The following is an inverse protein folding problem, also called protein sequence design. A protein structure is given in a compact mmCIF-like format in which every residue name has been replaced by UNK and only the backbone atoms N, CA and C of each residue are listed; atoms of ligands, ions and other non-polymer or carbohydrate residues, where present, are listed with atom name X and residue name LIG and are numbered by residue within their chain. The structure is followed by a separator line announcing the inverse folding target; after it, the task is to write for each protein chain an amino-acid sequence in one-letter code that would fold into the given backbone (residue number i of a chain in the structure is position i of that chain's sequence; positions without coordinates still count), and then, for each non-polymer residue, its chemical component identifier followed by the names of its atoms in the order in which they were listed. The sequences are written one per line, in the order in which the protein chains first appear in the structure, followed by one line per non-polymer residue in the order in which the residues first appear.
data_IF_713113011831
#
_entry.id   IF_713113011831
#
_cell.length_a   1.000
_cell.length_b   1.000
_cell.length_c   1.000
_cell.angle_alpha   90.00
_cell.angle_beta   90.00
_cell.angle_gamma   90.00
#
_symmetry.space_group_name_H-M   'P 1'
#
loop_
_entity.id
_entity.type
_entity.pdbx_description
1 polymer ?
#
# COMPACT_ATOMS: atom_id res chain seq x y z
N UNK A 1 -10.97 -24.74 3.51
CA UNK A 1 -10.21 -23.58 3.77
C UNK A 1 -8.83 -24.27 3.31
N UNK A 2 -7.75 -23.26 2.09
CA UNK A 2 -6.48 -23.77 2.05
C UNK A 2 -5.13 -23.11 3.27
N UNK A 3 -4.01 -23.63 3.03
CA UNK A 3 -3.30 -23.08 3.93
C UNK A 3 -3.32 -21.85 4.11
N UNK A 4 -2.96 -21.11 3.35
CA UNK A 4 -3.20 -19.40 3.48
C UNK A 4 -4.21 -18.52 3.67
N UNK A 5 -5.25 -19.22 3.31
CA UNK A 5 -6.16 -18.79 4.63
C UNK A 5 -6.34 -18.81 6.07
N UNK A 6 -6.07 -20.19 6.07
CA UNK A 6 -6.29 -20.69 7.52
C UNK A 6 -5.01 -19.77 8.32
N UNK A 7 -3.70 -19.50 7.76
CA UNK A 7 -2.77 -18.55 8.53
C UNK A 7 -3.28 -17.17 8.83
N UNK A 8 -4.01 -16.43 7.39
CA UNK A 8 -4.45 -15.16 7.54
C UNK A 8 -5.66 -15.45 8.96
N UNK A 9 -6.73 -16.34 8.47
CA UNK A 9 -7.44 -16.11 9.62
C UNK A 9 -7.13 -16.54 10.96
N UNK A 10 -6.44 -17.30 11.63
CA UNK A 10 -5.69 -16.99 12.69
C UNK A 10 -4.94 -16.03 13.07
N UNK A 11 -4.27 -15.61 12.49
CA UNK A 11 -3.62 -14.05 12.76
C UNK A 11 -4.84 -13.36 12.87
N UNK A 12 -5.81 -12.69 12.43
CA UNK A 12 -6.92 -12.18 12.06
C UNK A 12 -7.96 -12.40 13.37
N UNK A 13 -8.33 -13.56 14.00
CA UNK A 13 -9.11 -13.92 15.02
C UNK A 13 -8.57 -13.67 16.22
N UNK A 14 -7.29 -13.33 16.21
CA UNK A 14 -6.63 -13.10 17.72
C UNK A 14 -6.20 -11.81 17.57
N UNK A 15 -6.93 -10.85 16.68
CA UNK A 15 -6.92 -9.36 16.77
C UNK A 15 -7.69 -8.68 16.48
N UNK A 16 -9.04 -9.32 15.93
CA UNK A 16 -10.18 -8.65 15.49
C UNK A 16 -11.16 -9.49 16.33
N UNK A 17 -12.12 -8.46 16.86
CA UNK A 17 -13.79 -9.56 17.02
C UNK A 17 -14.49 -8.68 16.17
N UNK A 18 -14.77 -9.42 15.39
CA UNK A 18 -15.66 -9.22 14.11
C UNK A 18 -15.83 -10.22 13.76
N UNK A 19 -17.45 -10.43 13.78
CA UNK A 19 -17.72 -11.85 12.72
C UNK A 19 -16.90 -11.86 11.33
N UNK A 20 -17.08 -13.46 11.09
CA UNK A 20 -16.36 -13.92 9.59
C UNK A 20 -16.91 -14.15 9.09
N UNK A 21 -17.24 -14.60 7.46
CA UNK A 21 -17.88 -15.33 6.81
C UNK A 21 -17.12 -15.98 5.74
N UNK A 22 -17.25 -17.31 5.49
CA UNK A 22 -16.23 -17.62 4.47
C UNK A 22 -17.12 -18.00 3.80
N UNK A 23 -15.99 -17.63 2.50
CA UNK A 23 -16.70 -17.58 1.03
C UNK A 23 -18.54 -17.57 0.93
N UNK A 24 -18.61 -16.48 1.09
CA UNK A 24 -20.05 -15.80 0.51
C UNK A 24 -20.70 -16.84 -0.57
N UNK A 25 -21.42 -17.32 -0.92
CA UNK A 25 -22.05 -17.49 -2.32
C UNK A 25 -22.77 -16.75 -2.99
N UNK A 26 -22.89 -15.62 -2.81
CA UNK A 26 -22.99 -14.32 -3.78
C UNK A 26 -21.71 -13.40 -4.08
N UNK A 27 -20.57 -14.10 -3.88
CA UNK A 27 -18.71 -13.75 -4.31
C UNK A 27 -18.88 -14.03 -5.71
N UNK A 28 -18.32 -13.55 -6.87
CA UNK A 28 -17.50 -13.66 -7.63
C UNK A 28 -17.01 -15.24 -7.58
N UNK A 29 -17.27 -16.22 -8.32
CA UNK A 29 -16.31 -17.40 -8.51
C UNK A 29 -14.70 -17.16 -8.50
N UNK A 30 -14.20 -17.52 -7.66
CA UNK A 30 -13.07 -18.23 -7.36
C UNK A 30 -12.56 -19.11 -7.22
N UNK A 31 -11.23 -20.19 -7.85
CA UNK A 31 -10.33 -21.13 -6.90
C UNK A 31 -10.29 -20.83 -5.44
N UNK A 32 -9.89 -19.48 -5.16
CA UNK A 32 -9.34 -18.88 -4.33
C UNK A 32 -10.50 -18.89 -2.78
N UNK A 33 -9.67 -18.87 -1.49
CA UNK A 33 -10.82 -19.02 -0.28
C UNK A 33 -10.93 -16.80 -0.27
N UNK A 34 -12.27 -16.42 -0.14
CA UNK A 34 -12.82 -15.50 0.50
C UNK A 34 -12.76 -15.51 2.08
N UNK A 35 -12.53 -14.64 2.69
CA UNK A 35 -12.33 -13.96 4.11
C UNK A 35 -13.20 -12.52 4.24
N UNK A 36 -14.78 -12.39 4.25
CA UNK A 36 -15.74 -11.99 4.08
C UNK A 36 -15.77 -11.06 5.77
N UNK A 37 -15.53 -9.72 6.08
CA UNK A 37 -15.74 -9.30 7.28
C UNK A 37 -17.14 -8.33 6.82
N UNK A 38 -18.41 -8.72 7.30
CA UNK A 38 -19.67 -8.03 6.78
C UNK A 38 -19.19 -6.41 7.52
N UNK A 39 -19.39 -6.81 8.74
CA UNK A 39 -19.25 -4.74 9.63
C UNK A 39 -18.50 -4.09 9.02
N UNK A 40 -17.19 -4.22 8.36
CA UNK A 40 -16.41 -3.41 7.25
C UNK A 40 -16.25 -3.28 6.00
N UNK A 41 -17.22 -4.16 5.37
CA UNK A 41 -17.51 -4.46 4.11
C UNK A 41 -15.96 -4.65 3.77
N UNK A 42 -15.06 -5.51 4.21
CA UNK A 42 -13.67 -5.96 3.35
C UNK A 42 -13.67 -7.34 3.97
N UNK A 43 -13.25 -8.06 2.40
CA UNK A 43 -12.87 -9.18 1.88
C UNK A 43 -11.27 -9.40 1.53
N UNK A 44 -10.36 -10.42 2.56
CA UNK A 44 -9.45 -10.74 1.97
C UNK A 44 -9.45 -12.09 0.96
N UNK A 45 -9.29 -12.37 0.07
CA UNK A 45 -8.88 -13.05 -1.28
C UNK A 45 -7.42 -13.64 -1.02
N UNK A 46 -7.50 -14.86 -0.49
CA UNK A 46 -6.34 -15.59 0.09
C UNK A 46 -5.59 -16.22 -1.71
N UNK A 47 -4.58 -15.63 -2.29
CA UNK A 47 -4.39 -16.07 -3.56
C UNK A 47 -2.98 -16.97 -3.34
N UNK A 48 -3.40 -18.39 -3.30
CA UNK A 48 -2.26 -18.89 -3.17
C UNK A 48 -1.36 -19.65 -4.63
N UNK A 49 -0.12 -19.83 -4.75
CA UNK A 49 0.42 -20.65 -5.91
C UNK A 49 -0.12 -22.33 -6.03
N UNK A 50 -0.77 -22.89 -5.06
CA UNK A 50 -1.13 -23.70 -5.35
C UNK A 50 -1.93 -24.01 -6.56
N UNK A 51 -2.34 -22.85 -7.00
CA UNK A 51 -3.67 -22.79 -8.67
C UNK A 51 -3.08 -21.46 -9.19
N UNK A 52 -2.57 -21.55 -10.74
CA UNK A 52 -2.06 -21.08 -11.48
C UNK A 52 -3.75 -20.43 -12.29
N UNK A 53 -3.06 -18.90 -12.59
CA UNK A 53 -4.28 -18.04 -13.21
C UNK A 53 -3.74 -17.51 -14.57
N UNK A 54 -4.01 -18.06 -15.89
CA UNK A 54 -3.20 -17.58 -16.96
C UNK A 54 -4.22 -15.80 -17.02
N UNK A 55 -5.14 -15.94 -17.03
CA UNK A 55 -6.03 -15.06 -17.34
C UNK A 55 -5.37 -13.41 -16.26
N UNK A 56 -4.53 -12.89 -17.17
CA UNK A 56 -4.13 -11.36 -16.48
C UNK A 56 -4.68 -10.61 -16.06
N UNK A 57 -6.77 -10.68 -16.58
CA UNK A 57 -7.67 -9.42 -16.01
C UNK A 57 -8.43 -10.36 -14.89
N UNK A 58 -7.96 -11.79 -14.39
CA UNK A 58 -8.90 -12.33 -13.31
C UNK A 58 -9.53 -11.48 -12.32
N UNK A 59 -8.31 -11.05 -11.00
CA UNK A 59 -8.30 -10.27 -10.22
C UNK A 59 -9.13 -9.10 -10.26
N UNK A 60 -8.56 -8.23 -11.27
CA UNK A 60 -9.19 -6.97 -11.73
C UNK A 60 -10.57 -7.34 -11.74
N UNK A 61 -11.11 -8.12 -12.45
CA UNK A 61 -12.59 -8.43 -13.03
C UNK A 61 -13.10 -8.56 -11.54
N UNK A 62 -12.80 -9.33 -10.42
CA UNK A 62 -13.46 -9.76 -9.25
C UNK A 62 -13.38 -8.26 -8.48
N UNK A 63 -12.55 -7.56 -8.13
CA UNK A 63 -12.36 -6.22 -7.49
C UNK A 63 -13.53 -5.19 -7.95
N UNK A 64 -13.74 -5.28 -9.84
CA UNK A 64 -14.41 -4.62 -9.89
C UNK A 64 -16.13 -4.74 -9.86
N UNK A 65 -16.08 -6.27 -9.87
CA UNK A 65 -18.08 -6.91 -9.13
C UNK A 65 -17.79 -6.59 -7.59
N UNK A 66 -17.30 -6.81 -7.02
CA UNK A 66 -17.21 -6.24 -5.42
C UNK A 66 -17.07 -4.77 -4.96
N UNK A 67 -16.39 -4.18 -6.09
CA UNK A 67 -16.74 -2.43 -5.60
C UNK A 67 -17.50 -2.47 -6.35
N UNK A 68 -18.66 -2.87 -7.27
CA UNK A 68 -19.49 -2.55 -7.42
C UNK A 68 -21.19 -2.64 -6.10
N UNK A 69 -20.64 -3.69 -5.29
CA UNK A 69 -21.63 -3.85 -3.92
C UNK A 69 -20.87 -3.15 -2.98
N UNK A 70 -19.84 -2.03 -3.20
CA UNK A 70 -19.34 -1.61 -2.17
C UNK A 70 -18.26 -2.75 -0.91
N UNK A 71 -18.11 -3.50 -1.74
CA UNK A 71 -17.11 -4.65 -1.08
C UNK A 71 -15.59 -4.14 -1.10
N UNK A 72 -15.02 -3.81 -0.57
CA UNK A 72 -13.29 -3.64 -0.58
C UNK A 72 -12.77 -5.14 -0.30
N UNK A 73 -12.20 -5.21 -1.66
CA UNK A 73 -11.52 -6.23 -1.57
C UNK A 73 -9.51 -6.26 -1.02
N UNK A 74 -9.10 -7.37 -0.71
CA UNK A 74 -7.74 -7.42 -0.65
C UNK A 74 -7.51 -8.41 -1.52
N UNK A 75 -6.88 -8.38 -2.19
CA UNK A 75 -6.13 -9.70 -3.05
C UNK A 75 -4.40 -9.67 -2.70
N UNK A 76 -4.64 -10.91 -1.76
CA UNK A 76 -3.34 -11.47 -0.61
C UNK A 76 -2.70 -12.41 -0.89
N UNK A 77 -1.95 -12.32 -1.88
CA UNK A 77 -0.61 -13.14 -2.15
C UNK A 77 -0.12 -13.73 -1.38
N UNK A 78 -0.06 -14.81 -1.50
CA UNK A 78 1.17 -15.98 -1.10
C UNK A 78 2.53 -15.63 -0.55
N UNK A 79 3.31 -15.30 -1.31
CA UNK A 79 4.40 -14.77 -1.41
C UNK A 79 4.71 -13.10 -0.36
N UNK A 80 3.75 -12.25 -0.79
CA UNK A 80 3.65 -11.21 0.12
C UNK A 80 3.48 -11.87 1.44
N UNK A 81 2.45 -12.56 1.64
CA UNK A 81 2.37 -13.19 3.13
C UNK A 81 3.07 -13.56 3.62
N UNK A 82 4.37 -14.95 3.21
CA UNK A 82 5.52 -15.23 3.56
C UNK A 82 6.81 -14.35 3.38
N UNK A 83 6.95 -13.72 2.79
CA UNK A 83 7.61 -12.61 2.86
C UNK A 83 8.07 -11.46 2.86
N UNK A 84 6.38 -11.04 3.29
CA UNK A 84 6.63 -9.29 3.95
C UNK A 84 5.87 -9.44 5.27
N UNK A 85 5.31 -11.12 5.87
CA UNK A 85 4.53 -10.69 6.93
C UNK A 85 4.16 -9.89 7.94
N UNK A 86 5.05 -9.09 8.23
CA UNK A 86 5.10 -8.39 9.58
C UNK A 86 4.27 -6.86 9.39
N UNK A 87 4.61 -6.96 7.71
CA UNK A 87 4.17 -5.52 6.66
C UNK A 87 2.76 -5.56 6.65
N UNK A 88 2.14 -7.25 5.93
CA UNK A 88 0.68 -7.18 5.78
C UNK A 88 0.64 -7.20 6.59
N UNK A 89 0.56 -7.94 8.24
CA UNK A 89 -0.45 -8.34 9.21
C UNK A 89 -0.30 -6.16 9.86
N UNK A 90 0.93 -5.76 9.47
CA UNK A 90 0.34 -4.33 9.77
C UNK A 90 -0.77 -3.42 9.52
N UNK A 91 -0.60 -3.82 8.08
CA UNK A 91 -1.33 -3.19 7.02
C UNK A 91 -3.30 -3.71 7.27
N UNK A 92 -3.43 -4.90 7.09
CA UNK A 92 -4.60 -5.44 7.68
C UNK A 92 -5.20 -5.15 9.13
N UNK A 93 -4.35 -4.82 9.95
CA UNK A 93 -4.48 -3.90 11.72
C UNK A 93 -5.06 -2.35 11.12
N UNK A 94 -4.10 -2.31 10.63
CA UNK A 94 -4.57 -0.78 9.84
C UNK A 94 -5.81 -0.65 9.03
N UNK A 95 -6.50 -1.59 8.21
CA UNK A 95 -7.59 -1.56 7.54
C UNK A 95 -8.61 -2.00 8.34
N UNK A 96 -8.42 -2.73 9.43
CA UNK A 96 -9.59 -2.87 10.39
C UNK A 96 -9.62 -1.97 11.29
N UNK A 97 -9.00 -0.94 11.67
CA UNK A 97 -8.98 0.20 12.37
C UNK A 97 -8.63 0.28 13.98
N UNK A 98 -7.83 -1.44 13.73
CA UNK A 98 -7.10 -1.91 15.54
C UNK A 98 -5.21 -1.29 15.28
N UNK A 99 -4.78 -0.84 14.74
CA UNK A 99 -3.60 -0.22 14.19
C UNK A 99 -3.57 1.28 15.05
N UNK A 100 -2.35 0.98 16.08
CA UNK A 100 -2.18 2.10 17.05
C UNK A 100 -1.92 4.05 16.24
N UNK A 101 -3.01 4.61 16.44
CA UNK A 101 -3.39 5.67 15.71
C UNK A 101 -1.94 6.96 16.40
N UNK A 102 -1.12 7.35 15.70
CA UNK A 102 -0.25 8.80 15.88
C UNK A 102 -0.95 9.77 15.42
N UNK A 103 -1.21 10.96 15.77
CA UNK A 103 -1.63 12.22 15.44
C UNK A 103 -0.56 13.19 14.71
N UNK A 104 -0.37 13.41 13.10
CA UNK A 104 0.84 13.86 12.72
C UNK A 104 0.98 15.70 13.22
N UNK A 105 0.28 15.93 14.45
CA UNK A 105 0.45 17.22 14.65
C UNK A 105 1.53 17.11 15.90
N UNK A 106 1.35 15.95 16.30
CA UNK A 106 2.93 15.87 17.18
C UNK A 106 4.02 15.41 16.49
N UNK A 107 4.40 15.52 15.45
CA UNK A 107 5.73 14.96 14.57
C UNK A 107 5.98 16.03 13.97
N UNK A 108 7.32 16.15 13.62
CA UNK A 108 7.66 17.59 12.97
C UNK A 108 8.26 16.71 11.31
N UNK A 109 8.17 17.71 10.21
CA UNK A 109 8.55 17.27 9.20
C UNK A 109 9.92 17.65 8.59
N UNK A 110 10.69 16.94 8.10
CA UNK A 110 11.91 17.60 7.96
C UNK A 110 12.12 16.47 5.82
N UNK A 111 13.14 16.89 5.63
CA UNK A 111 14.21 16.56 4.39
C UNK A 111 14.74 15.63 4.88
N UNK A 112 14.82 14.29 4.40
CA UNK A 112 15.84 13.02 4.64
C UNK A 112 16.51 12.59 3.50
N UNK A 113 17.57 12.13 3.60
CA UNK A 113 18.09 11.33 2.48
C UNK A 113 17.99 10.00 2.26
N UNK A 114 18.68 9.49 0.74
CA UNK A 114 18.29 8.54 0.27
C UNK A 114 18.48 6.94 1.29
N UNK A 115 19.57 7.01 1.98
CA UNK A 115 19.47 6.15 2.89
C UNK A 115 18.41 5.61 3.86
N UNK A 116 18.24 6.90 4.43
CA UNK A 116 16.69 7.01 5.59
C UNK A 116 16.05 6.48 4.86
N UNK A 117 15.44 6.61 3.15
CA UNK A 117 13.71 6.57 3.35
C UNK A 117 14.43 4.78 2.52
N UNK A 118 15.41 4.65 2.00
CA UNK A 118 15.07 3.44 1.26
C UNK A 118 15.11 2.01 2.29
N UNK A 119 15.99 2.28 4.13
CA UNK A 119 15.55 1.92 5.14
C UNK A 119 14.40 1.66 5.21
N UNK A 120 13.79 2.76 5.88
CA UNK A 120 12.21 2.91 5.99
C UNK A 120 11.83 2.22 4.77
N UNK A 121 11.70 2.29 3.71
CA UNK A 121 10.44 1.78 2.81
C UNK A 121 10.82 0.48 3.03
N UNK A 122 12.04 -0.24 2.75
CA UNK A 122 12.62 -1.99 2.91
C UNK A 122 11.56 -2.49 4.40
N UNK A 123 11.72 -1.35 5.25
CA UNK A 123 10.89 -2.19 7.12
C UNK A 123 9.10 -2.23 6.66
N UNK A 124 9.24 -0.69 6.31
CA UNK A 124 7.46 -0.64 6.27
C UNK A 124 6.42 -0.67 5.01
N UNK A 125 7.02 -0.80 4.02
CA UNK A 125 6.18 -0.54 2.65
C UNK A 125 6.53 -1.93 1.67
N UNK A 126 5.22 -2.48 1.18
CA UNK A 126 5.06 -3.83 0.35
C UNK A 126 6.05 -3.58 -1.35
N UNK A 127 6.34 -2.82 -1.74
CA UNK A 127 6.92 -2.28 -2.48
C UNK A 127 8.56 -1.61 -2.60
N UNK A 128 9.00 -1.39 -1.33
CA UNK A 128 10.37 -1.69 -0.79
C UNK A 128 10.73 -0.28 -1.41
N UNK A 129 12.20 -0.21 -2.03
CA UNK A 129 13.12 1.03 -2.78
C UNK A 129 12.27 1.73 -3.65
N UNK A 130 12.29 2.77 -3.99
CA UNK A 130 11.62 3.98 -4.90
C UNK A 130 13.19 5.01 -5.53
N UNK A 131 12.92 5.25 -6.43
CA UNK A 131 13.95 5.87 -7.23
C UNK A 131 13.18 7.00 -7.21
N UNK A 132 13.11 7.96 -6.01
CA UNK A 132 13.01 9.57 -5.46
C UNK A 132 13.78 10.65 -5.80
N UNK A 133 13.44 11.49 -6.31
CA UNK A 133 14.38 12.99 -5.86
C UNK A 133 14.30 13.56 -4.62
N UNK A 134 12.80 13.98 -4.88
CA UNK A 134 12.78 14.51 -3.28
C UNK A 134 11.83 13.65 -2.12
N UNK A 135 12.42 14.21 -0.78
CA UNK A 135 11.78 12.51 0.23
C UNK A 135 11.73 13.46 1.13
N UNK A 136 10.82 13.65 2.11
CA UNK A 136 10.15 13.99 3.42
C UNK A 136 10.18 12.96 4.40
N UNK A 137 10.31 13.25 5.55
CA UNK A 137 9.98 12.39 6.79
C UNK A 137 8.99 13.33 7.85
N UNK A 138 8.33 11.80 8.37
CA UNK A 138 7.86 12.48 9.73
C UNK A 138 8.21 12.38 11.13
N UNK A 139 9.33 12.92 12.36
CA UNK A 139 9.75 12.77 13.30
C UNK A 139 8.84 13.02 13.90
N UNK A 140 8.51 11.79 15.19
CA UNK A 140 7.89 12.26 16.47
C UNK A 140 9.33 12.37 17.66
N UNK A 141 9.09 13.54 18.31
CA UNK A 141 10.01 14.30 19.05
C UNK A 141 9.94 12.81 20.26
N UNK A 142 11.28 12.77 21.42
CA UNK A 142 11.51 11.82 22.42
C UNK A 142 10.58 12.53 23.48
N UNK A 143 9.93 13.69 23.77
CA UNK A 143 9.32 14.18 24.67
C UNK A 143 7.77 13.25 24.31
N UNK A 144 7.16 12.87 23.42
CA UNK A 144 6.21 12.58 22.75
C UNK A 144 6.14 11.10 23.19
N UNK A 145 7.16 10.39 22.99
CA UNK A 145 7.32 8.71 22.89
C UNK A 145 6.29 8.15 23.99
N UNK A 146 5.78 8.52 25.14
CA UNK A 146 4.98 8.03 26.05
C UNK A 146 3.48 8.44 25.61
N UNK A 147 3.31 8.54 24.15
CA UNK A 147 2.30 8.29 23.27
C UNK A 147 1.93 6.95 22.80
N UNK A 148 3.26 6.70 22.30
CA UNK A 148 3.52 5.07 22.04
C UNK A 148 3.13 3.99 22.97
N UNK A 149 2.38 3.19 22.32
CA UNK A 149 1.78 2.14 22.95
C UNK A 149 2.79 0.60 23.01
N UNK A 150 3.09 0.14 21.55
CA UNK A 150 3.96 -0.44 21.37
C UNK A 150 5.10 -0.20 22.01
N UNK A 151 5.74 -1.52 22.90
CA UNK A 151 7.16 -1.32 23.77
C UNK A 151 8.19 -1.88 22.70
N UNK A 152 7.64 -2.41 22.35
CA UNK A 152 9.02 -2.93 20.94
C UNK A 152 9.14 -1.23 20.65
N UNK A 153 8.74 -0.73 19.39
CA UNK A 153 8.94 0.17 18.67
C UNK A 153 9.68 1.28 19.46
N UNK A 154 9.10 1.42 21.27
CA UNK A 154 10.05 2.71 22.14
C UNK A 154 11.57 1.68 22.41
N UNK A 155 11.35 0.32 22.72
CA UNK A 155 12.66 -0.24 23.24
C UNK A 155 13.76 -0.16 21.78
N UNK A 156 13.37 -0.58 20.91
CA UNK A 156 14.03 -0.13 19.85
C UNK A 156 14.93 1.15 19.26
N UNK A 157 13.83 2.32 20.39
CA UNK A 157 14.57 3.65 19.73
C UNK A 157 14.60 4.19 20.94
N UNK A 158 14.62 3.94 21.91
CA UNK A 158 14.83 4.73 23.84
C UNK A 158 16.41 5.68 23.65
N UNK A 159 17.33 5.09 22.84
CA UNK A 159 18.36 6.29 23.17
C UNK A 159 18.14 7.48 21.58
N UNK A 160 16.91 7.29 20.90
CA UNK A 160 16.60 8.57 19.34
C UNK A 160 15.93 9.54 20.60
N UNK A 161 16.40 10.69 19.74
CA UNK A 161 15.78 11.92 20.08
C UNK A 161 14.37 12.38 18.96
N UNK A 162 14.72 11.68 18.40
CA UNK A 162 13.07 11.29 17.63
C UNK A 162 13.25 10.26 16.83
N UNK A 163 11.51 9.43 16.93
CA UNK A 163 11.00 8.39 15.95
C UNK A 163 10.97 8.55 14.37
N UNK A 164 11.65 8.33 13.64
CA UNK A 164 10.85 8.31 12.21
C UNK A 164 9.87 7.99 11.88
N UNK A 165 8.12 8.17 11.96
CA UNK A 165 6.91 7.16 11.51
C UNK A 165 6.10 7.43 10.84
N UNK A 166 6.97 8.39 9.42
CA UNK A 166 6.44 8.19 8.53
C UNK A 166 7.64 8.77 7.12
N UNK A 167 6.94 8.38 6.16
CA UNK A 167 7.85 8.80 5.14
C UNK A 167 7.09 9.23 3.85
N UNK A 168 7.23 10.47 2.67
CA UNK A 168 6.86 10.63 1.33
C UNK A 168 8.09 10.90 0.79
N UNK A 169 7.72 9.91 -0.95
CA UNK A 169 8.94 10.23 -1.83
C UNK A 169 8.13 10.80 -3.07
N UNK A 170 9.48 11.48 -3.85
CA UNK A 170 8.25 12.47 -4.91
C UNK A 170 9.11 12.04 -5.83
N UNK A 171 8.98 12.20 -7.45
CA UNK A 171 9.64 12.49 -8.49
C UNK A 171 10.38 13.83 -8.85
N UNK A 172 11.34 13.63 -9.54
CA UNK A 172 11.74 14.76 -10.95
C UNK A 172 10.14 15.58 -10.95
N UNK A 173 10.05 17.27 -10.99
CA UNK A 173 9.42 17.69 -12.18
C UNK A 173 8.61 17.34 -13.48
N UNK A 174 7.93 17.17 -13.97
CA UNK A 174 7.87 16.86 -15.57
C UNK A 174 7.51 17.79 -15.87
N UNK A 175 7.20 18.42 -17.30
CA UNK A 175 6.36 18.97 -18.18
C UNK A 175 5.69 18.00 -18.71
N UNK A 176 3.99 18.68 -18.11
CA UNK A 176 3.09 17.51 -19.74
C UNK A 176 2.13 18.62 -20.11
N UNK A 177 1.82 18.82 -21.18
CA UNK A 177 0.90 19.10 -22.17
C UNK A 177 -0.46 18.59 -21.84
N UNK A 178 -1.40 19.39 -21.50
CA UNK A 178 -3.09 18.97 -21.34
C UNK A 178 -3.59 19.93 -22.08
N UNK A 179 -4.45 19.38 -22.56
CA UNK A 179 -5.74 20.76 -23.54
C UNK A 179 -4.80 21.84 -24.07
N UNK A 180 -3.61 21.90 -24.49
CA UNK A 180 -2.52 22.68 -25.25
C UNK A 180 -1.88 23.43 -23.88
N UNK A 181 -2.10 23.22 -22.20
CA UNK A 181 -1.57 24.24 -20.96
C UNK A 181 -0.13 23.14 -20.73
N UNK A 182 0.88 23.79 -20.50
CA UNK A 182 2.06 23.63 -19.85
C UNK A 182 1.92 23.33 -18.07
N UNK A 183 2.15 22.00 -18.02
CA UNK A 183 2.15 21.87 -15.93
C UNK A 183 3.03 21.42 -15.95
N UNK A 184 4.01 21.91 -14.55
CA UNK A 184 4.89 20.94 -14.26
C UNK A 184 4.54 20.08 -12.91
N UNK A 185 4.08 18.91 -13.17
CA UNK A 185 3.24 18.04 -12.77
C UNK A 185 4.74 17.30 -11.53
N UNK A 186 4.64 16.70 -10.52
CA UNK A 186 5.26 15.69 -9.71
C UNK A 186 4.30 14.39 -9.97
N UNK A 187 4.92 13.16 -9.28
CA UNK A 187 4.67 12.16 -9.13
C UNK A 187 4.81 12.30 -7.54
N UNK A 188 4.06 11.42 -6.37
CA UNK A 188 4.34 11.03 -5.31
C UNK A 188 4.50 9.48 -5.36
N UNK A 189 5.56 9.04 -5.08
CA UNK A 189 6.06 7.49 -5.86
C UNK A 189 5.41 6.71 -4.47
N UNK A 190 5.85 6.73 -3.37
CA UNK A 190 5.81 6.19 -2.27
C UNK A 190 5.09 7.05 -0.82
N UNK A 191 4.39 6.61 -0.38
CA UNK A 191 3.92 7.38 1.44
C UNK A 191 3.84 5.54 1.95
N UNK A 192 4.63 5.69 3.15
CA UNK A 192 4.89 4.98 4.11
C UNK A 192 4.57 5.40 5.62
N UNK A 193 3.96 4.60 6.66
CA UNK A 193 4.09 4.89 7.93
C UNK A 193 5.07 3.41 8.33
N UNK A 194 5.67 3.89 9.71
CA UNK A 194 6.11 2.62 10.48
C UNK A 194 4.91 1.58 10.86
N UNK A 195 5.53 0.44 10.40
CA UNK A 195 4.71 -0.80 10.70
C UNK A 195 3.98 -0.56 11.78
N UNK A 196 2.93 -1.16 12.32
CA UNK A 196 1.99 -0.74 13.59
C UNK A 196 1.70 0.61 13.82
N UNK A 197 1.47 1.24 13.43
CA UNK A 197 1.40 3.01 13.12
C UNK A 197 0.39 3.16 11.50
N UNK A 198 -0.62 4.17 12.42
CA UNK A 198 -1.34 4.59 11.92
C UNK A 198 -0.67 6.08 11.96
N UNK A 199 -0.49 6.93 11.07
CA UNK A 199 0.32 8.42 11.17
C UNK A 199 -1.34 9.36 11.01
N UNK A 200 -2.09 9.55 11.57
CA UNK A 200 -3.53 10.02 11.27
C UNK A 200 -3.03 12.05 10.57
N UNK A 201 -3.03 12.17 9.48
CA UNK A 201 -2.90 13.57 8.70
C UNK A 201 -1.38 13.26 8.44
N UNK A 202 -0.28 12.66 8.34
CA UNK A 202 0.81 11.99 8.02
C UNK A 202 0.72 12.24 6.65
N UNK A 203 0.34 12.28 5.89
CA UNK A 203 0.18 12.36 4.01
C UNK A 203 -0.01 13.53 4.02
N UNK A 204 -0.77 14.22 4.50
CA UNK A 204 -1.63 16.00 4.52
C UNK A 204 -0.49 16.62 4.92
N UNK A 205 0.48 16.44 5.86
CA UNK A 205 1.68 17.01 6.69
C UNK A 205 2.90 16.59 5.61
N UNK A 206 2.93 15.84 4.95
CA UNK A 206 4.30 15.70 3.98
C UNK A 206 3.80 16.22 2.61
N UNK A 207 2.47 15.86 2.19
CA UNK A 207 1.75 16.95 0.90
C UNK A 207 2.36 18.35 1.17
N UNK A 208 1.50 18.81 1.97
CA UNK A 208 1.71 20.00 2.41
C UNK A 208 3.46 21.04 2.28
N UNK A 209 4.12 20.02 2.67
CA UNK A 209 5.99 20.75 2.87
C UNK A 209 6.40 20.56 1.55
N UNK A 210 6.16 19.37 0.81
CA UNK A 210 6.32 19.50 -0.47
C UNK A 210 5.63 20.34 -1.32
N UNK A 211 4.24 20.92 -1.34
CA UNK A 211 3.97 22.00 -2.20
C UNK A 211 4.18 23.03 -1.52
N UNK A 212 4.49 23.83 -0.83
CA UNK A 212 4.89 24.91 -0.35
C UNK A 212 6.04 24.95 -0.60
N UNK A 213 7.22 23.98 -0.65
CA UNK A 213 8.62 23.95 -1.56
C UNK A 213 8.55 23.73 -2.65
N UNK A 214 7.80 23.52 -3.66
CA UNK A 214 7.66 23.05 -4.88
C UNK A 214 7.09 23.58 -5.44
N UNK A 215 5.87 24.34 -5.23
CA UNK A 215 4.67 25.00 -6.39
C UNK A 215 4.41 24.18 -7.28
N UNK A 216 4.34 22.71 -7.42
CA UNK A 216 3.55 22.22 -8.26
C UNK A 216 1.99 22.60 -8.75
N UNK A 217 2.03 22.23 -10.18
CA UNK A 217 1.05 23.04 -10.80
C UNK A 217 -0.27 21.32 -10.67
N UNK A 218 0.51 19.83 -10.33
CA UNK A 218 -0.30 18.79 -10.27
C UNK A 218 0.58 17.94 -9.37
N UNK A 219 -0.01 17.08 -8.67
CA UNK A 219 0.36 15.83 -8.11
C UNK A 219 -0.29 14.83 -8.59
N UNK A 220 0.48 13.80 -9.02
CA UNK A 220 -0.06 12.27 -9.76
C UNK A 220 0.17 11.45 -8.78
N UNK A 221 -0.14 10.14 -8.36
CA UNK A 221 0.19 8.89 -7.24
C UNK A 221 -0.86 7.21 -8.37
N UNK A 222 -0.28 6.49 -7.95
CA UNK A 222 -0.98 5.08 -8.39
C UNK A 222 -0.86 4.60 -6.83
N UNK A 223 -2.19 3.62 -6.67
CA UNK A 223 -2.33 2.94 -5.50
C UNK A 223 -2.51 1.34 -6.15
N UNK A 224 -2.11 0.28 -5.64
CA UNK A 224 -2.46 -0.66 -6.26
C UNK A 224 -3.24 -1.32 -5.47
N UNK A 225 -4.25 -1.79 -6.53
CA UNK A 225 -5.49 -2.15 -7.06
C UNK A 225 -5.86 -3.42 -6.13
N UNK A 226 -4.60 -4.48 -5.58
CA UNK A 226 -4.74 -5.45 -4.90
C UNK A 226 -4.71 -5.30 -2.91
N UNK A 227 -4.69 -3.54 -2.73
CA UNK A 227 -4.75 -3.17 -1.46
C UNK A 227 -5.23 -2.18 -1.35
N UNK A 228 -6.06 -1.54 -2.11
CA UNK A 228 -6.07 0.13 -1.77
C UNK A 228 -7.39 0.41 -3.14
N UNK A 229 -8.24 0.59 -2.75
CA UNK A 229 -9.54 1.50 -3.72
C UNK A 229 -9.43 2.55 -4.36
N UNK A 230 -8.22 3.25 -3.16
CA UNK A 230 -8.16 4.57 -3.09
C UNK A 230 -8.67 5.96 -2.57
N UNK A 231 -10.30 5.15 -1.40
CA UNK A 231 -10.73 6.21 -0.85
C UNK A 231 -9.64 7.06 -0.19
N UNK A 232 -8.61 6.75 0.36
CA UNK A 232 -7.82 7.99 1.51
C UNK A 232 -6.99 8.73 0.38
N UNK A 233 -6.92 8.68 -0.96
CA UNK A 233 -6.24 9.69 -1.72
C UNK A 233 -7.57 10.63 -2.40
N UNK A 234 -8.59 10.34 -2.34
CA UNK A 234 -9.83 10.98 -2.78
C UNK A 234 -10.24 12.05 -1.63
N UNK A 235 -10.58 11.51 -0.32
CA UNK A 235 -10.49 12.54 0.95
C UNK A 235 -9.26 13.22 0.93
N UNK A 236 -8.29 13.40 0.31
CA UNK A 236 -7.32 14.72 0.44
C UNK A 236 -7.31 15.38 -0.88
N UNK A 237 -8.27 15.26 -1.65
CA UNK A 237 -8.03 16.18 -2.88
C UNK A 237 -7.72 15.80 -4.57
N UNK A 238 -7.47 14.36 -4.29
CA UNK A 238 -6.92 13.82 -5.24
C UNK A 238 -8.70 13.29 -6.22
N UNK A 239 -8.51 13.07 -7.48
CA UNK A 239 -9.51 12.69 -7.91
C UNK A 239 -8.91 11.31 -8.98
N UNK A 240 -9.44 10.48 -8.41
CA UNK A 240 -9.51 8.94 -9.33
C UNK A 240 -9.38 8.93 -11.41
N UNK A 241 -8.63 9.00 -11.94
CA UNK A 241 -8.33 9.06 -13.53
C UNK A 241 -8.70 7.53 -14.11
N UNK A 242 -8.11 6.45 -13.53
CA UNK A 242 -7.66 5.40 -14.29
C UNK A 242 -7.61 4.30 -13.69
N UNK A 243 -7.73 3.38 -13.92
CA UNK A 243 -7.42 1.92 -13.40
C UNK A 243 -6.52 1.43 -15.06
N UNK A 244 -4.98 1.34 -14.21
CA UNK A 244 -4.66 0.33 -15.09
C UNK A 244 -4.69 -1.14 -15.45
N UNK A 245 -4.08 -0.95 -16.97
CA UNK A 245 -4.16 -2.52 -16.91
C UNK A 245 -3.22 -3.45 -15.89
N UNK A 246 -3.48 -4.77 -15.72
CA UNK A 246 -2.72 -5.59 -14.91
C UNK A 246 -1.21 -5.83 -15.38
N UNK A 247 -0.42 -5.89 -14.07
CA UNK A 247 0.94 -5.72 -14.35
C UNK A 247 1.66 -7.71 -14.35
N UNK A 248 2.21 -7.99 -14.61
CA UNK A 248 2.78 -9.59 -14.78
C UNK A 248 3.81 -9.18 -14.20
N UNK A 249 4.09 -10.36 -13.12
CA UNK A 249 5.33 -10.26 -12.41
C UNK A 249 5.63 -12.43 -12.63
N UNK A 250 6.76 -12.21 -12.60
CA UNK A 250 7.28 -13.88 -12.03
C UNK A 250 7.59 -13.79 -11.03
N UNK A 251 7.76 -15.19 -10.11
CA UNK A 251 7.49 -15.49 -8.75
C UNK A 251 8.68 -16.82 -8.80
N UNK A 252 9.88 -16.47 -8.19
CA UNK A 252 10.73 -17.45 -8.02
C UNK A 252 10.60 -18.18 -6.89
N UNK A 253 10.25 -19.85 -7.69
CA UNK A 253 10.18 -21.09 -6.61
C UNK A 253 10.62 -20.89 -4.69
N UNK A 254 11.50 -20.95 -5.02
CA UNK A 254 12.48 -21.22 -3.68
C UNK A 254 12.47 -19.92 -2.74
N UNK A 255 12.66 -18.61 -3.28
CA UNK A 255 12.72 -17.46 -2.65
C UNK A 255 11.44 -16.63 -2.45
N UNK A 256 10.48 -17.21 -2.99
CA UNK A 256 9.14 -16.31 -3.19
C UNK A 256 9.37 -14.95 -3.47
N UNK A 257 10.02 -14.64 -3.98
CA UNK A 257 10.65 -13.12 -4.18
C UNK A 257 10.01 -12.68 -6.08
N UNK A 258 8.62 -12.14 -5.51
CA UNK A 258 8.48 -11.23 -7.24
C UNK A 258 9.31 -10.47 -8.46
N UNK A 259 9.44 -10.39 -8.99
CA UNK A 259 10.00 -9.64 -10.11
C UNK A 259 8.85 -9.32 -10.98
N UNK A 260 9.04 -7.81 -11.50
CA UNK A 260 8.21 -6.88 -12.48
C UNK A 260 8.71 -7.11 -14.45
N UNK A 261 7.69 -7.95 -14.83
CA UNK A 261 7.87 -8.26 -16.48
C UNK A 261 7.72 -7.15 -17.33
N UNK A 262 9.41 -6.55 -17.75
CA UNK A 262 9.33 -5.32 -18.10
C UNK A 262 9.89 -5.99 -19.20
N UNK A 263 9.25 -5.88 -20.90
CA UNK A 263 9.69 -6.49 -22.24
C UNK A 263 10.22 -7.90 -22.23
N UNK A 264 9.75 -8.77 -22.50
CA UNK A 264 10.00 -10.02 -22.55
C UNK A 264 10.06 -10.56 -24.00
N UNK A 265 11.48 -11.07 -24.41
CA UNK A 265 11.94 -11.62 -25.93
C UNK A 265 11.78 -13.23 -25.14
N UNK A 266 12.38 -12.86 -23.90
CA UNK A 266 13.29 -14.84 -23.23
C UNK A 266 12.87 -15.00 -21.89
N UNK A 267 11.64 -15.61 -21.41
CA UNK A 267 11.54 -16.21 -20.01
C UNK A 267 12.17 -17.65 -20.41
N UNK A 268 13.23 -18.41 -20.01
CA UNK A 268 13.67 -19.68 -19.96
C UNK A 268 13.46 -20.18 -18.42
N UNK A 269 12.25 -20.94 -18.32
CA UNK A 269 11.94 -21.50 -17.57
C UNK A 269 10.32 -21.80 -16.87
N UNK A 270 10.35 -23.09 -15.98
CA UNK A 270 9.07 -22.87 -14.89
C UNK A 270 8.40 -21.52 -14.33
N UNK A 271 9.10 -21.00 -14.54
CA UNK A 271 8.56 -19.57 -12.93
C UNK A 271 7.15 -19.19 -13.11
N UNK A 272 6.65 -19.55 -11.76
CA UNK A 272 5.38 -19.37 -11.52
C UNK A 272 5.22 -17.88 -12.18
N UNK A 273 4.00 -17.48 -13.18
CA UNK A 273 3.58 -16.63 -13.20
C UNK A 273 2.45 -16.13 -12.16
N UNK A 274 2.15 -14.68 -12.22
CA UNK A 274 1.10 -13.76 -11.32
C UNK A 274 0.77 -12.73 -11.83
N UNK A 275 -0.95 -12.00 -11.80
CA UNK A 275 -0.77 -10.94 -12.40
C UNK A 275 -1.65 -10.21 -11.14
N UNK A 276 -1.44 -8.63 -10.77
CA UNK A 276 -1.88 -7.84 -9.70
C UNK A 276 -3.17 -7.51 -10.66
N UNK A 277 -4.14 -6.44 -9.26
CA UNK A 277 -5.60 -5.60 -10.42
C UNK A 277 -5.31 -5.09 -11.26
N UNK A 278 -3.71 -4.23 -11.61
CA UNK A 278 -3.62 -2.83 -11.80
C UNK A 278 -3.18 -2.41 -10.94
N UNK A 279 -3.79 -0.71 -11.32
CA UNK A 279 -2.89 0.28 -10.78
C UNK A 279 -4.06 1.47 -10.59
N UNK A 280 -4.88 2.12 -9.54
CA UNK A 280 -5.58 3.00 -9.51
C UNK A 280 -4.59 4.66 -9.69
N UNK A 281 -4.90 4.96 -10.62
CA UNK A 281 -4.14 6.53 -10.85
C UNK A 281 -4.92 7.99 -10.99
N UNK A 282 -4.37 8.10 -9.85
CA UNK A 282 -5.25 9.71 -9.08
C UNK A 282 -4.17 10.85 -9.62
N UNK A 283 -4.77 11.92 -9.40
CA UNK A 283 -4.15 13.33 -10.09
C UNK A 283 -5.25 14.46 -9.03
N UNK A 284 -4.39 15.23 -8.42
CA UNK A 284 -4.81 16.09 -7.60
C UNK A 284 -3.99 17.27 -8.36
N UNK A 285 -4.86 18.28 -9.14
CA UNK A 285 -4.87 19.72 -9.17
C UNK A 285 -4.58 20.84 -8.47
N UNK A 286 -3.77 21.63 -8.30
CA UNK A 286 -3.05 22.70 -7.16
C UNK A 286 -3.35 24.31 -7.85
N UNK A 287 -3.22 24.31 -9.16
CA UNK A 287 -3.08 25.33 -9.82
C UNK A 287 -4.84 25.44 -10.63
N UNK A 288 -5.85 25.49 -10.83
CA UNK A 288 -6.69 25.90 -11.51
C UNK A 288 -5.87 27.16 -12.60
#
# INVERSE_FOLDING_TARGET
MQKLASQIYSFLSQNIDLELISNPQDFPESPFDYLFYPEKNIVIHCVSFETLIDNPVFFQKIGLLLAQKNIKVIHLWEDIWQTKRAIVESRLMSLFGKSETLPARLTQVQRIDKPTLDKFLIDNHLQSKANAKLKYGLFLPKRYFRVIKNEVILHENIDNEALLVAVASFSNPKKFIREGQEYRSYEMIRFANHKGLTVVGGLNKLLKKFTDEHSPDDIMTYADADWSDGTNYEKIGFVRIELTKPLSFVVDDETLTRKLVVNSPHLQGEEMRCHNSGNWKFLMKLKQ
#
